data_IF_420445968576
#
_entry.id   IF_420445968576
#
_cell.length_a   1.000
_cell.length_b   1.000
_cell.length_c   1.000
_cell.angle_alpha   90.00
_cell.angle_beta   90.00
_cell.angle_gamma   90.00
#
_symmetry.space_group_name_H-M   'P 1'
#
loop_
_entity.id
_entity.type
_entity.pdbx_description
1 polymer ?
#
# COMPACT_ATOMS: atom_id res chain seq x y z
N UNK A 1 10.97 -2.36 -3.69
CA UNK A 1 10.20 -1.58 -4.74
C UNK A 1 9.68 -1.45 -6.33
N UNK A 2 10.46 -1.15 -7.11
CA UNK A 2 10.03 -1.74 -8.18
C UNK A 2 9.52 -3.32 -8.39
N UNK A 3 10.32 -4.32 -8.04
CA UNK A 3 9.36 -5.46 -8.23
C UNK A 3 8.25 -5.29 -7.65
N UNK A 4 8.01 -4.83 -6.32
CA UNK A 4 6.33 -4.71 -6.10
C UNK A 4 5.52 -4.17 -7.44
N UNK A 5 5.65 -2.62 -7.91
CA UNK A 5 5.39 -2.05 -8.79
C UNK A 5 5.16 -3.09 -10.25
N UNK A 6 5.91 -3.82 -10.83
CA UNK A 6 6.04 -4.44 -11.83
C UNK A 6 5.19 -5.62 -11.24
N UNK A 7 5.21 -5.99 -10.36
CA UNK A 7 4.27 -7.43 -10.05
C UNK A 7 2.81 -6.70 -9.89
N UNK A 8 2.51 -5.62 -9.38
CA UNK A 8 1.38 -5.32 -9.50
C UNK A 8 0.72 -4.74 -11.09
N UNK A 9 1.74 -4.45 -11.78
CA UNK A 9 1.33 -4.03 -13.05
C UNK A 9 0.89 -5.55 -14.02
N UNK A 10 1.64 -6.15 -13.42
CA UNK A 10 1.11 -7.84 -14.21
C UNK A 10 0.17 -8.07 -13.60
N UNK A 11 -0.31 -8.14 -12.05
CA UNK A 11 -1.59 -8.51 -11.49
C UNK A 11 -2.84 -7.53 -12.09
N UNK A 12 -2.58 -6.45 -12.38
CA UNK A 12 -3.82 -5.61 -13.21
C UNK A 12 -4.04 -6.20 -14.61
N UNK A 13 -3.11 -6.41 -15.18
CA UNK A 13 -2.42 -7.20 -16.82
C UNK A 13 -3.74 -8.34 -17.24
N UNK A 14 -3.31 -9.20 -15.59
CA UNK A 14 -3.54 -10.28 -15.87
C UNK A 14 -5.29 -10.48 -15.67
N UNK A 15 -6.13 -9.39 -14.84
CA UNK A 15 -7.43 -9.31 -14.42
C UNK A 15 -8.17 -8.82 -15.33
N UNK A 16 -7.64 -7.46 -15.91
CA UNK A 16 -8.16 -6.97 -17.46
C UNK A 16 -8.56 -8.07 -18.41
N UNK A 17 -7.60 -8.90 -18.25
CA UNK A 17 -7.22 -10.22 -19.64
C UNK A 17 -8.18 -11.33 -19.00
N UNK A 18 -8.27 -11.53 -17.89
CA UNK A 18 -9.31 -12.35 -17.26
C UNK A 18 -11.14 -12.46 -17.31
N UNK A 19 -10.91 -10.72 -17.43
CA UNK A 19 -12.05 -10.03 -17.04
C UNK A 19 -12.66 -10.01 -15.60
N UNK A 20 -11.98 -10.03 -14.98
CA UNK A 20 -12.15 -10.17 -13.23
C UNK A 20 -12.63 -8.70 -13.03
N UNK A 21 -13.42 -7.75 -13.49
CA UNK A 21 -13.39 -6.56 -13.23
C UNK A 21 -13.54 -6.19 -11.09
N UNK A 22 -14.45 -7.28 -10.42
CA UNK A 22 -14.83 -7.05 -9.87
C UNK A 22 -12.90 -7.19 -8.22
N UNK A 23 -12.16 -7.73 -9.03
CA UNK A 23 -10.76 -7.77 -8.07
C UNK A 23 -9.88 -6.63 -8.76
N UNK A 24 -10.11 -5.75 -9.75
CA UNK A 24 -9.68 -5.02 -10.42
C UNK A 24 -9.34 -3.69 -9.34
N UNK A 25 -8.30 -3.41 -8.73
CA UNK A 25 -8.24 -1.87 -7.93
C UNK A 25 -9.26 -1.23 -8.20
N UNK A 26 -9.69 -0.58 -6.69
CA UNK A 26 -11.02 0.69 -6.91
C UNK A 26 -9.99 1.58 -7.46
N UNK A 27 -10.44 2.60 -7.85
CA UNK A 27 -9.92 4.09 -8.20
C UNK A 27 -10.20 4.72 -6.93
N UNK A 28 -9.67 4.07 -6.33
CA UNK A 28 -9.41 5.32 -4.68
C UNK A 28 -8.45 6.55 -4.61
N UNK A 29 -7.53 6.45 -5.22
CA UNK A 29 -6.99 8.12 -5.91
C UNK A 29 -7.64 8.87 -6.72
N UNK A 30 -8.98 8.57 -7.44
CA UNK A 30 -9.57 9.22 -7.79
C UNK A 30 -11.07 9.98 -6.84
N UNK A 31 -11.55 8.87 -6.57
CA UNK A 31 -12.26 9.03 -5.29
C UNK A 31 -12.30 9.94 -4.11
N UNK A 32 -10.62 9.40 -3.84
CA UNK A 32 -10.35 10.19 -2.52
C UNK A 32 -10.25 11.48 -2.96
N UNK A 33 -9.93 12.14 -4.70
CA UNK A 33 -9.49 13.54 -4.62
C UNK A 33 -11.13 13.90 -4.61
N UNK A 34 -11.88 13.42 -5.46
CA UNK A 34 -13.19 13.83 -5.69
C UNK A 34 -14.43 14.15 -4.32
N UNK A 35 -13.69 13.43 -3.25
CA UNK A 35 -13.94 13.27 -1.59
C UNK A 35 -13.67 14.17 -1.20
N UNK A 36 -12.52 15.04 -1.39
CA UNK A 36 -11.61 16.04 -0.85
C UNK A 36 -11.96 17.59 -1.55
N UNK A 37 -13.48 17.38 -2.50
CA UNK A 37 -13.75 18.21 -3.62
C UNK A 37 -12.99 18.89 -4.68
N UNK A 38 -12.14 17.78 -4.83
CA UNK A 38 -11.22 18.18 -6.30
C UNK A 38 -9.37 18.68 -5.33
N UNK A 39 -9.62 18.95 -4.39
CA UNK A 39 -8.75 19.22 -3.80
C UNK A 39 -6.72 18.50 -4.00
N UNK A 40 -5.93 18.70 -4.31
CA UNK A 40 -5.05 17.78 -4.73
C UNK A 40 -3.94 17.89 -3.74
N UNK A 41 -3.91 19.02 -3.58
CA UNK A 41 -3.11 19.48 -1.93
C UNK A 41 -3.30 18.76 -1.08
N UNK A 42 -4.89 18.89 -0.43
CA UNK A 42 -5.39 18.07 0.41
C UNK A 42 -5.32 16.59 0.19
N UNK A 43 -5.55 16.06 -0.59
CA UNK A 43 -5.37 14.79 -0.96
C UNK A 43 -3.66 14.15 -0.83
N UNK A 44 -2.90 15.08 -1.04
CA UNK A 44 -0.89 14.59 -0.69
C UNK A 44 -1.38 14.64 0.49
N UNK A 45 -1.36 15.45 1.39
CA UNK A 45 -1.35 16.03 2.21
C UNK A 45 -1.72 14.62 3.25
N UNK A 46 -2.93 14.70 3.27
CA UNK A 46 -3.87 13.11 3.76
C UNK A 46 -3.23 11.87 3.72
N UNK A 47 -3.37 12.02 2.61
CA UNK A 47 -3.22 10.20 1.99
C UNK A 47 -1.74 9.60 1.37
N UNK A 48 -1.26 10.89 0.59
CA UNK A 48 0.42 10.67 0.20
C UNK A 48 1.46 10.54 1.78
N UNK A 49 0.88 11.29 2.63
CA UNK A 49 1.74 11.71 3.98
C UNK A 49 1.38 11.41 4.96
N UNK A 50 0.32 12.09 5.48
CA UNK A 50 -0.06 11.37 6.75
C UNK A 50 -0.77 9.76 7.04
N UNK A 51 -1.55 9.61 6.09
CA UNK A 51 -1.76 7.88 5.84
C UNK A 51 -0.66 7.31 6.27
N UNK A 52 0.40 6.75 5.24
CA UNK A 52 1.96 6.17 5.39
C UNK A 52 2.29 6.28 6.52
N UNK A 53 2.59 7.98 7.29
CA UNK A 53 3.07 7.77 9.03
C UNK A 53 2.50 7.05 9.59
N UNK A 54 0.91 7.13 9.63
CA UNK A 54 0.17 6.01 10.88
C UNK A 54 0.27 4.96 10.42
N UNK A 55 0.07 4.37 9.37
CA UNK A 55 0.04 2.83 8.84
C UNK A 55 1.44 2.57 9.09
N UNK A 56 2.72 2.48 8.72
CA UNK A 56 4.07 2.22 8.71
C UNK A 56 4.81 2.56 10.54
N UNK A 57 3.83 3.27 11.26
CA UNK A 57 3.88 3.80 12.69
C UNK A 57 2.90 2.10 13.13
N UNK A 58 2.09 2.04 12.99
CA UNK A 58 0.91 0.94 13.36
C UNK A 58 1.60 -0.76 12.88
N UNK A 59 1.75 -0.88 11.61
CA UNK A 59 2.03 -2.16 11.41
C UNK A 59 3.61 -2.75 11.06
N UNK A 60 4.84 -1.23 10.52
CA UNK A 60 5.94 -1.79 11.01
C UNK A 60 6.56 -1.47 12.32
N UNK A 61 5.99 -0.74 13.24
CA UNK A 61 6.32 -0.33 14.37
C UNK A 61 5.89 -1.12 15.47
N UNK A 62 4.87 -1.36 15.62
CA UNK A 62 4.02 -2.30 16.59
C UNK A 62 3.61 -3.86 15.90
N UNK A 63 2.77 -4.48 15.05
CA UNK A 63 2.33 -4.97 14.29
C UNK A 63 3.29 -6.24 14.53
N UNK A 64 4.34 -6.11 12.98
CA UNK A 64 5.43 -6.79 12.51
C UNK A 64 6.14 -7.12 13.59
N UNK A 65 6.76 -6.00 14.65
CA UNK A 65 7.62 -6.48 15.74
C UNK A 65 7.37 -7.64 16.64
N UNK A 66 5.88 -7.43 16.91
CA UNK A 66 4.91 -8.03 17.90
C UNK A 66 4.63 -9.06 17.49
N UNK A 67 4.61 -9.64 16.11
CA UNK A 67 4.09 -10.80 15.57
C UNK A 67 5.64 -11.50 15.24
N UNK A 68 6.78 -11.29 15.08
CA UNK A 68 8.53 -11.63 15.19
C UNK A 68 8.30 -12.38 16.21
N UNK A 69 7.94 -12.00 17.75
CA UNK A 69 8.15 -12.13 18.93
C UNK A 69 7.57 -13.84 19.31
N UNK A 70 6.59 -14.19 18.29
CA UNK A 70 5.90 -15.40 18.08
C UNK A 70 6.30 -16.01 17.41
N UNK A 71 6.03 -15.56 15.64
CA UNK A 71 5.86 -16.32 14.40
C UNK A 71 7.45 -16.57 13.70
N UNK A 72 8.51 -15.51 14.49
CA UNK A 72 9.48 -15.50 13.59
C UNK A 72 9.58 -14.86 12.15
N UNK A 73 10.89 -14.09 11.85
CA UNK A 73 10.51 -13.25 10.81
C UNK A 73 9.67 -13.30 9.37
N UNK A 74 9.66 -14.51 9.11
CA UNK A 74 8.85 -14.74 7.61
C UNK A 74 7.44 -14.85 8.10
N UNK A 75 7.14 -15.47 8.79
CA UNK A 75 6.12 -15.90 8.86
C UNK A 75 5.07 -14.23 9.45
N UNK A 76 5.92 -13.65 9.91
CA UNK A 76 5.60 -12.24 10.66
C UNK A 76 5.62 -11.45 9.67
N UNK A 77 6.08 -11.17 8.62
CA UNK A 77 6.53 -10.61 7.65
C UNK A 77 4.73 -10.77 6.40
N UNK A 78 4.87 -12.17 6.54
CA UNK A 78 3.43 -12.65 5.70
C UNK A 78 2.36 -12.11 6.36
N UNK A 79 1.90 -12.14 7.26
CA UNK A 79 0.86 -11.97 9.05
C UNK A 79 0.71 -10.66 8.83
N UNK A 80 1.85 -9.96 8.53
CA UNK A 80 1.35 -8.26 8.89
C UNK A 80 1.64 -7.76 7.84
N UNK A 81 1.42 -8.28 6.15
CA UNK A 81 1.15 -7.92 5.32
C UNK A 81 0.31 -8.23 4.50
N UNK A 82 -0.50 -9.57 5.05
CA UNK A 82 -1.81 -9.98 5.07
C UNK A 82 -2.95 -8.94 5.80
N UNK A 83 -2.59 -8.48 7.32
CA UNK A 83 -3.22 -7.71 8.09
C UNK A 83 -3.73 -6.62 7.27
N UNK A 84 -2.38 -5.97 6.71
CA UNK A 84 -2.11 -4.46 5.75
C UNK A 84 -3.52 -4.66 4.67
N UNK A 85 -3.33 -5.66 4.19
CA UNK A 85 -4.12 -5.76 2.84
C UNK A 85 -5.45 -5.85 3.31
N UNK A 86 -6.11 -6.40 3.85
CA UNK A 86 -7.70 -6.94 4.20
C UNK A 86 -7.86 -5.45 5.21
N UNK A 87 -6.91 -4.47 5.98
CA UNK A 87 -7.45 -3.23 6.61
C UNK A 87 -7.82 -2.46 5.48
N UNK A 88 -7.46 -2.49 4.29
CA UNK A 88 -8.26 -1.70 3.13
C UNK A 88 -9.44 -1.81 2.88
N UNK A 89 -9.91 -2.96 3.50
CA UNK A 89 -11.61 -3.55 3.28
C UNK A 89 -12.34 -3.55 1.52
N UNK A 90 -11.31 -3.88 1.01
CA UNK A 90 -11.59 -3.81 -0.96
C UNK A 90 -10.72 -5.14 -1.33
N UNK A 91 -11.94 -5.87 -1.76
CA UNK A 91 -11.33 -7.61 -2.19
C UNK A 91 -9.98 -6.94 -3.11
N UNK A 92 -10.53 -6.14 -4.60
CA UNK A 92 -9.53 -5.55 -5.38
C UNK A 92 -8.25 -4.98 -4.61
N UNK A 93 -8.40 -4.61 -3.45
CA UNK A 93 -7.01 -3.82 -2.73
C UNK A 93 -6.55 -4.79 -2.26
N UNK A 94 -6.69 -5.98 -1.37
CA UNK A 94 -6.41 -6.77 -0.83
C UNK A 94 -4.63 -7.28 -1.42
N UNK A 95 -5.18 -7.97 -2.48
CA UNK A 95 -3.92 -8.60 -3.35
C UNK A 95 -2.78 -7.49 -3.57
N UNK A 96 -2.96 -6.08 -3.62
CA UNK A 96 -1.88 -4.99 -4.27
C UNK A 96 -1.35 -4.60 -2.91
N UNK A 97 -2.19 -4.34 -2.44
CA UNK A 97 -1.23 -4.09 -0.97
C UNK A 97 -0.79 -5.08 0.16
N UNK A 98 -1.22 -6.48 -0.13
CA UNK A 98 -0.53 -7.28 0.39
C UNK A 98 0.65 -7.13 0.15
N UNK A 99 1.16 -7.23 -1.24
CA UNK A 99 2.60 -7.15 -2.25
C UNK A 99 2.90 -6.09 -1.74
N UNK A 100 2.69 -4.44 -1.81
CA UNK A 100 2.99 -3.52 -1.35
C UNK A 100 3.90 -4.11 0.45
N UNK A 101 3.17 -4.49 1.04
CA UNK A 101 2.81 -4.16 2.57
C UNK A 101 4.45 -5.41 2.64
N UNK A 102 4.50 -6.44 2.08
CA UNK A 102 5.85 -7.51 1.88
C UNK A 102 7.07 -6.76 1.42
N UNK A 103 6.56 -5.19 0.38
CA UNK A 103 8.12 -4.80 -0.17
C UNK A 103 8.58 -3.65 1.17
N UNK A 104 7.44 -3.21 2.11
CA UNK A 104 7.35 -2.22 3.05
C UNK A 104 8.14 -2.70 4.44
N UNK A 105 7.50 -4.57 4.54
CA UNK A 105 8.07 -5.28 6.05
C UNK A 105 9.55 -5.54 5.13
N UNK A 106 9.37 -5.51 3.95
CA UNK A 106 11.13 -5.87 4.16
C UNK A 106 12.14 -5.17 4.22
N UNK A 107 11.84 -3.81 3.66
CA UNK A 107 12.84 -1.89 4.00
C UNK A 107 12.82 -2.12 5.41
N UNK A 108 11.66 -2.40 6.22
CA UNK A 108 11.58 -1.73 7.68
C UNK A 108 12.76 -2.83 7.63
N UNK A 109 12.74 -4.20 7.98
CA UNK A 109 13.59 -5.69 8.36
C UNK A 109 15.27 -5.56 8.06
N UNK A 110 15.35 -5.32 6.89
CA UNK A 110 16.72 -4.24 6.20
C UNK A 110 17.37 -2.66 6.59
N UNK A 111 16.35 -1.83 6.75
CA UNK A 111 17.25 -0.59 7.58
C UNK A 111 17.09 -0.30 9.50
N UNK A 112 16.04 -1.59 9.90
CA UNK A 112 15.87 -0.91 11.40
C UNK A 112 14.63 0.49 11.15
N UNK A 113 14.41 1.44 10.20
CA UNK A 113 14.04 2.33 10.65
C UNK A 113 12.90 2.49 9.97
N UNK A 114 12.06 2.74 10.65
CA UNK A 114 10.62 3.39 10.15
C UNK A 114 10.56 4.47 8.41
N UNK A 115 11.81 5.38 8.39
CA UNK A 115 11.33 6.35 7.92
C UNK A 115 12.14 5.66 6.36
N UNK A 116 12.68 5.06 5.90
CA UNK A 116 12.56 4.43 4.49
C UNK A 116 11.32 4.20 3.76
N UNK A 117 10.55 3.08 5.63
CA UNK A 117 9.31 2.42 4.56
C UNK A 117 8.45 3.50 4.65
N UNK A 118 8.09 4.57 5.50
CA UNK A 118 7.55 5.79 5.22
C UNK A 118 7.37 6.66 4.13
N UNK A 119 8.83 6.80 3.58
CA UNK A 119 9.20 7.70 2.63
C UNK A 119 8.76 6.64 0.95
N UNK A 120 9.05 5.71 1.05
CA UNK A 120 8.77 4.67 0.08
C UNK A 120 7.01 4.18 0.06
N UNK A 121 6.23 4.04 0.82
CA UNK A 121 4.93 4.56 0.78
C UNK A 121 4.07 5.45 0.40
N UNK A 122 4.62 6.90 1.48
CA UNK A 122 4.40 8.00 1.07
C UNK A 122 4.63 8.26 -0.55
N UNK A 123 5.64 8.43 -1.19
CA UNK A 123 6.18 8.31 -2.62
C UNK A 123 4.68 7.63 -3.35
N UNK A 124 4.68 6.06 -2.91
CA UNK A 124 3.80 5.49 -4.00
C UNK A 124 2.57 5.70 -4.15
N UNK A 125 1.86 6.41 -2.65
CA UNK A 125 0.48 7.22 -3.05
C UNK A 125 0.45 8.18 -3.69
N UNK A 126 1.18 9.21 -3.28
CA UNK A 126 1.52 10.02 -3.99
C UNK A 126 1.69 9.93 -5.51
N UNK A 127 2.14 9.34 -6.44
CA UNK A 127 2.21 9.09 -7.23
C UNK A 127 1.54 8.37 -8.37
N UNK A 128 0.49 7.34 -7.08
CA UNK A 128 -0.59 6.76 -7.34
C UNK A 128 -1.79 8.11 -7.18
N UNK A 129 -2.12 9.55 -6.81
CA UNK A 129 -2.47 10.46 -6.70
C UNK A 129 -2.51 10.98 -7.95
N UNK A 130 -1.19 11.00 -8.06
CA UNK A 130 -0.66 11.85 -9.30
C UNK A 130 -1.11 11.63 -10.81
N UNK A 131 -0.99 9.88 -10.91
CA UNK A 131 -1.63 8.83 -12.33
C UNK A 131 -2.96 9.60 -12.13
N UNK A 132 -3.94 8.93 -11.05
CA UNK A 132 -5.71 8.97 -11.25
C UNK A 132 -5.54 10.69 -11.61
N UNK A 133 -5.43 11.74 -11.25
CA UNK A 133 -5.41 13.00 -11.53
C UNK A 133 -5.17 13.89 -13.43
N UNK A 134 -4.28 12.99 -13.79
CA UNK A 134 -3.60 13.54 -15.05
C UNK A 134 -3.54 12.10 -16.17
N UNK A 135 -4.34 11.11 -15.68
CA UNK A 135 -3.80 10.21 -16.49
C UNK A 135 -5.19 9.93 -16.90
N UNK A 136 -6.57 10.41 -16.19
CA UNK A 136 -8.04 10.47 -16.85
C UNK A 136 -8.33 11.35 -17.36
#
# INVERSE_FOLDING_TARGET
WLIALTILMVWIAALSWLKLDFLLPPDTAQQVIDTAGGNLITTLILVGFLGPIAEEIFFRGFVLPGLIKRFGVIRSLLLSSLLFGIFHFDPGAIVPTFILGLALGWVYLKTGALWPAIFAHGLHNSLAIMLAKYAT
#
